data_IF_573812891683
#
_entry.id   IF_573812891683
#
_cell.length_a   1.000
_cell.length_b   1.000
_cell.length_c   1.000
_cell.angle_alpha   90.00
_cell.angle_beta   90.00
_cell.angle_gamma   90.00
#
_symmetry.space_group_name_H-M   'P 1'
#
loop_
_entity.id
_entity.type
_entity.pdbx_description
1 polymer ?
#
# COMPACT_ATOMS: atom_id res chain seq x y z
N UNK A 1 -24.65 -44.12 -48.82
CA UNK A 1 -23.25 -43.22 -48.77
C UNK A 1 -23.55 -41.86 -47.20
N UNK A 2 -23.36 -42.13 -46.31
CA UNK A 2 -23.81 -41.61 -45.37
C UNK A 2 -22.33 -41.76 -44.05
N UNK A 3 -21.51 -42.15 -44.69
CA UNK A 3 -20.23 -42.65 -43.60
C UNK A 3 -19.30 -42.05 -43.41
N UNK A 4 -18.81 -41.38 -44.99
CA UNK A 4 -17.51 -41.15 -45.14
C UNK A 4 -17.39 -39.48 -45.15
N UNK A 5 -18.44 -38.50 -44.94
CA UNK A 5 -18.39 -37.57 -44.44
C UNK A 5 -17.80 -36.93 -43.12
N UNK A 6 -18.24 -37.90 -42.51
CA UNK A 6 -17.67 -37.68 -40.55
C UNK A 6 -16.57 -37.30 -40.37
N UNK A 7 -15.73 -38.48 -41.20
CA UNK A 7 -14.09 -38.35 -40.55
C UNK A 7 -13.37 -37.43 -41.39
N UNK A 8 -14.07 -36.90 -42.28
CA UNK A 8 -13.12 -35.62 -43.00
C UNK A 8 -13.26 -34.79 -42.18
N UNK A 9 -15.25 -33.81 -41.68
CA UNK A 9 -15.23 -33.06 -41.01
C UNK A 9 -14.36 -33.22 -39.41
N UNK A 10 -14.32 -34.24 -39.45
CA UNK A 10 -13.25 -34.08 -37.91
C UNK A 10 -11.44 -34.16 -38.02
N UNK A 11 -11.34 -34.33 -39.23
CA UNK A 11 -10.03 -34.50 -39.87
C UNK A 11 -9.31 -32.76 -40.07
N UNK A 12 -10.55 -31.97 -40.69
CA UNK A 12 -10.95 -30.78 -40.85
C UNK A 12 -10.75 -29.92 -39.59
N UNK A 13 -11.37 -30.35 -38.39
CA UNK A 13 -11.36 -29.60 -37.08
C UNK A 13 -10.23 -29.69 -36.35
N UNK A 14 -8.92 -31.36 -36.50
CA UNK A 14 -7.97 -31.39 -36.25
C UNK A 14 -7.01 -30.67 -36.59
N UNK A 15 -7.00 -30.26 -37.90
CA UNK A 15 -6.30 -29.23 -39.17
C UNK A 15 -6.63 -27.04 -38.66
N UNK A 16 -7.51 -27.35 -37.72
CA UNK A 16 -7.27 -26.14 -37.65
C UNK A 16 -6.57 -25.76 -36.12
N UNK A 17 -5.47 -25.60 -35.99
CA UNK A 17 -4.42 -25.75 -35.40
C UNK A 17 -4.21 -23.91 -34.98
N UNK A 18 -5.02 -23.62 -33.74
CA UNK A 18 -4.89 -22.29 -33.67
C UNK A 18 -3.63 -21.82 -33.69
N UNK A 19 -3.20 -21.02 -34.26
CA UNK A 19 -1.88 -19.94 -34.45
C UNK A 19 -2.05 -19.37 -33.23
N UNK A 20 -1.23 -20.29 -32.45
CA UNK A 20 -0.52 -19.82 -31.48
C UNK A 20 0.47 -18.82 -31.36
N UNK A 21 -0.57 -17.21 -32.10
CA UNK A 21 0.46 -16.00 -32.08
C UNK A 21 0.57 -15.70 -30.56
N UNK A 22 2.37 -16.01 -30.59
CA UNK A 22 3.40 -15.22 -29.36
C UNK A 22 2.55 -13.92 -29.06
N UNK A 23 1.77 -14.10 -27.85
CA UNK A 23 1.25 -12.88 -27.71
C UNK A 23 1.80 -11.82 -26.68
N UNK A 24 3.45 -11.99 -27.15
CA UNK A 24 4.81 -10.79 -26.31
C UNK A 24 5.64 -10.90 -27.56
N UNK A 25 6.01 -10.24 -27.99
CA UNK A 25 6.94 -9.37 -28.71
C UNK A 25 8.38 -9.60 -27.82
N UNK A 26 9.07 -9.49 -26.64
CA UNK A 26 9.96 -9.70 -25.51
C UNK A 26 9.37 -10.01 -24.34
N UNK A 27 9.82 -11.05 -23.68
CA UNK A 27 9.46 -11.50 -22.64
C UNK A 27 10.82 -12.02 -21.95
N UNK A 28 11.17 -12.27 -20.66
CA UNK A 28 12.20 -12.85 -19.60
C UNK A 28 11.72 -14.14 -18.45
N UNK A 29 12.05 -15.16 -19.07
CA UNK A 29 11.67 -16.27 -17.58
C UNK A 29 12.60 -16.05 -16.40
N UNK A 30 11.50 -16.45 -15.75
CA UNK A 30 12.23 -16.52 -14.18
C UNK A 30 12.95 -18.18 -13.96
N UNK A 31 13.87 -18.13 -13.11
CA UNK A 31 14.27 -19.49 -12.75
C UNK A 31 13.35 -20.85 -12.61
N UNK A 32 11.97 -20.26 -12.16
CA UNK A 32 11.16 -21.43 -11.96
C UNK A 32 10.12 -21.49 -13.48
N UNK A 33 10.63 -20.72 -14.63
CA UNK A 33 9.91 -20.50 -15.72
C UNK A 33 8.69 -19.83 -15.85
N UNK A 34 8.53 -18.73 -14.96
CA UNK A 34 7.32 -17.91 -14.92
C UNK A 34 7.78 -16.88 -16.28
N UNK A 35 6.94 -16.79 -16.68
CA UNK A 35 7.09 -15.06 -18.02
C UNK A 35 7.11 -13.94 -17.21
N UNK A 36 7.89 -13.21 -17.17
CA UNK A 36 8.54 -12.06 -16.69
C UNK A 36 8.64 -11.11 -18.21
N UNK A 37 8.43 -9.81 -17.31
CA UNK A 37 9.07 -8.54 -18.06
C UNK A 37 8.20 -8.11 -19.71
N UNK A 38 7.30 -9.17 -19.82
CA UNK A 38 6.22 -8.78 -21.04
C UNK A 38 6.01 -7.51 -22.07
N UNK A 39 6.63 -7.29 -22.81
CA UNK A 39 6.16 -6.45 -23.98
C UNK A 39 5.35 -7.05 -24.80
N UNK A 40 4.40 -6.26 -25.18
CA UNK A 40 3.30 -6.51 -26.32
C UNK A 40 3.57 -6.55 -27.87
N UNK A 41 3.03 -6.53 -28.76
CA UNK A 41 3.28 -6.15 -30.01
C UNK A 41 3.30 -4.48 -30.67
N UNK A 42 2.35 -3.82 -29.36
CA UNK A 42 2.99 -1.95 -29.63
C UNK A 42 3.67 -1.76 -28.42
N UNK A 43 4.52 -2.29 -28.22
CA UNK A 43 5.63 -1.75 -26.87
C UNK A 43 5.00 -1.55 -26.17
N UNK A 44 3.78 -2.26 -25.36
CA UNK A 44 3.95 -1.82 -24.18
C UNK A 44 3.85 -3.19 -23.23
N UNK A 45 4.27 -2.39 -22.36
CA UNK A 45 5.04 -3.09 -20.80
C UNK A 45 3.58 -4.01 -20.64
N UNK A 46 3.88 -5.24 -20.14
CA UNK A 46 2.29 -5.83 -19.70
C UNK A 46 2.64 -7.15 -18.52
N UNK A 47 1.74 -7.34 -17.50
CA UNK A 47 2.12 -8.31 -16.70
C UNK A 47 2.95 -8.29 -15.73
N UNK A 48 3.63 -9.58 -14.52
CA UNK A 48 4.54 -8.87 -13.81
C UNK A 48 5.51 -8.83 -14.81
N UNK A 49 6.56 -7.72 -13.67
CA UNK A 49 7.67 -7.12 -14.06
C UNK A 49 8.85 -6.89 -13.09
N UNK A 50 10.06 -7.05 -13.16
CA UNK A 50 11.19 -7.21 -12.10
C UNK A 50 12.00 -6.24 -12.54
N UNK A 51 12.23 -4.81 -12.09
CA UNK A 51 13.09 -3.97 -12.60
C UNK A 51 14.04 -3.72 -11.75
N UNK A 52 15.14 -3.66 -12.18
CA UNK A 52 16.71 -3.89 -11.53
C UNK A 52 17.19 -2.35 -11.45
N UNK A 53 17.55 -1.90 -11.12
CA UNK A 53 18.00 -0.66 -11.00
C UNK A 53 19.70 -0.53 -10.27
N UNK A 54 20.71 -0.32 -10.73
CA UNK A 54 22.02 -0.14 -10.22
C UNK A 54 22.37 1.04 -8.95
N UNK A 55 23.51 0.81 -8.33
CA UNK A 55 23.82 2.05 -7.38
C UNK A 55 24.47 2.83 -8.65
N UNK A 56 23.83 4.26 -8.38
CA UNK A 56 24.26 5.26 -9.57
C UNK A 56 25.02 6.79 -8.57
N UNK A 57 25.93 7.25 -8.61
CA UNK A 57 26.72 8.20 -8.26
C UNK A 57 26.02 8.21 -6.36
N UNK A 58 26.26 7.44 -5.48
CA UNK A 58 25.98 7.64 -4.61
C UNK A 58 24.69 7.15 -4.20
N UNK A 59 23.23 7.18 -4.68
CA UNK A 59 22.11 6.91 -4.68
C UNK A 59 21.93 5.21 -5.02
N UNK A 60 21.33 4.71 -3.71
CA UNK A 60 21.25 3.16 -3.76
C UNK A 60 20.63 2.74 -5.10
N UNK A 61 21.14 1.26 -5.21
CA UNK A 61 20.19 0.50 -5.87
C UNK A 61 19.24 0.02 -5.70
N UNK A 62 18.58 -0.18 -5.96
CA UNK A 62 17.05 -1.30 -5.61
C UNK A 62 16.78 -1.97 -6.91
N UNK A 63 15.43 -2.91 -6.49
CA UNK A 63 14.68 -4.07 -7.36
C UNK A 63 13.45 -3.77 -6.65
N UNK A 64 12.64 -3.52 -7.79
CA UNK A 64 10.90 -3.29 -8.06
C UNK A 64 10.32 -4.59 -8.66
N UNK A 65 9.49 -4.96 -8.08
CA UNK A 65 8.06 -5.57 -8.69
C UNK A 65 7.11 -5.83 -8.53
N UNK A 66 6.34 -5.95 -9.20
CA UNK A 66 4.67 -5.35 -9.76
C UNK A 66 3.89 -5.96 -11.24
N UNK A 67 2.72 -5.54 -11.47
CA UNK A 67 2.11 -5.52 -12.37
C UNK A 67 2.41 -4.58 -13.29
N UNK A 68 2.54 -4.44 -14.76
CA UNK A 68 1.80 -3.23 -15.76
C UNK A 68 0.72 -3.84 -16.23
N UNK A 69 0.05 -2.78 -16.78
CA UNK A 69 -0.62 -3.12 -17.00
C UNK A 69 -1.35 -1.98 -18.42
N UNK A 70 -0.89 -1.92 -19.50
CA UNK A 70 -0.85 -0.42 -20.27
C UNK A 70 0.53 0.05 -20.71
N UNK A 71 1.44 -0.02 -20.45
CA UNK A 71 2.21 0.48 -19.83
C UNK A 71 2.54 1.33 -18.46
N UNK A 72 1.40 1.02 -17.78
CA UNK A 72 1.10 2.15 -15.92
C UNK A 72 1.31 0.83 -15.27
N UNK A 73 1.71 1.13 -14.61
CA UNK A 73 1.99 0.27 -12.73
C UNK A 73 0.76 0.62 -12.50
N UNK A 74 0.17 -1.24 -12.09
CA UNK A 74 -1.33 -1.16 -11.28
C UNK A 74 -1.57 -2.20 -10.53
N UNK A 75 -2.41 -2.45 -9.06
CA UNK A 75 -2.11 -3.13 -8.39
C UNK A 75 -0.64 -2.85 -7.29
N UNK A 76 -0.44 -4.12 -6.32
CA UNK A 76 0.92 -3.92 -5.73
C UNK A 76 1.89 -4.07 -6.53
N UNK A 77 3.25 -2.83 -5.91
CA UNK A 77 4.14 -2.82 -5.96
C UNK A 77 5.39 -3.20 -5.19
N UNK A 78 6.25 -3.61 -4.69
CA UNK A 78 7.10 -3.80 -3.64
C UNK A 78 8.40 -3.48 -4.29
N UNK A 79 9.34 -2.63 -3.50
CA UNK A 79 10.88 -2.57 -3.56
C UNK A 79 11.60 -3.09 -2.50
N UNK A 80 12.71 -3.48 -3.00
CA UNK A 80 13.29 -4.24 -2.10
C UNK A 80 15.36 -3.16 -2.10
N UNK A 81 15.80 -3.60 -1.41
CA UNK A 81 17.30 -2.77 -1.57
C UNK A 81 17.93 -4.21 -2.44
N UNK A 82 19.48 -3.82 -2.77
CA UNK A 82 20.35 -4.97 -3.54
C UNK A 82 20.62 -6.15 -2.74
N UNK A 83 20.56 -6.09 -1.10
CA UNK A 83 19.89 -7.31 -0.74
C UNK A 83 18.92 -7.95 -0.01
N UNK A 84 18.13 -7.87 -0.64
CA UNK A 84 16.88 -8.20 -0.98
C UNK A 84 15.86 -8.29 0.30
N UNK A 85 16.20 -7.33 0.81
CA UNK A 85 15.29 -6.61 2.20
C UNK A 85 14.44 -5.50 1.45
N UNK A 86 13.01 -5.70 2.24
CA UNK A 86 11.98 -4.79 1.57
C UNK A 86 11.91 -3.44 2.64
N UNK A 87 12.35 -2.74 1.35
CA UNK A 87 12.01 -1.12 1.41
C UNK A 87 11.07 -0.34 1.13
N UNK A 88 9.95 -0.80 0.35
CA UNK A 88 8.93 0.25 0.06
C UNK A 88 7.65 -0.80 -0.45
N UNK A 89 6.36 -0.53 -0.10
CA UNK A 89 5.40 -1.08 -0.41
C UNK A 89 4.16 -0.49 -1.26
N UNK A 90 3.99 -0.29 -2.56
CA UNK A 90 3.25 0.89 -3.01
C UNK A 90 1.84 0.45 -3.59
N UNK A 91 1.14 0.96 -3.72
CA UNK A 91 -0.16 0.58 -4.31
C UNK A 91 -0.29 1.61 -5.26
N UNK A 92 -0.84 1.25 -6.96
CA UNK A 92 -1.10 1.64 -7.78
C UNK A 92 -2.03 1.34 -8.42
N UNK A 93 -2.58 2.77 -9.45
CA UNK A 93 -4.16 2.76 -10.19
C UNK A 93 -3.86 3.53 -11.30
N UNK A 94 -4.41 2.83 -12.28
CA UNK A 94 -3.86 3.85 -13.76
C UNK A 94 -2.84 4.31 -13.70
N UNK A 95 -1.74 3.48 -12.96
CA UNK A 95 0.05 4.55 -13.46
C UNK A 95 0.30 5.04 -12.09
N UNK A 96 -0.78 5.47 -11.92
CA UNK A 96 -0.28 6.37 -10.09
C UNK A 96 -0.35 5.92 -8.76
N UNK A 97 -0.01 6.33 -7.45
CA UNK A 97 -0.39 5.69 -6.61
C UNK A 97 -1.63 5.98 -6.29
N UNK A 98 -2.13 4.85 -5.54
CA UNK A 98 -3.16 5.04 -4.73
C UNK A 98 -3.48 3.81 -3.68
N UNK A 99 -3.96 4.74 -2.64
CA UNK A 99 -3.79 3.71 -1.22
C UNK A 99 -2.99 4.30 -0.69
N UNK A 100 -2.74 3.32 0.35
CA UNK A 100 -1.71 3.41 1.45
C UNK A 100 -0.26 3.06 1.23
N UNK A 101 0.72 3.70 1.22
CA UNK A 101 1.74 3.09 0.66
C UNK A 101 2.97 3.05 2.06
N UNK A 102 3.58 2.08 2.19
CA UNK A 102 4.35 2.20 3.21
C UNK A 102 6.35 1.92 2.79
N UNK A 103 6.78 2.63 3.80
CA UNK A 103 8.54 2.50 3.16
C UNK A 103 8.94 1.75 4.55
N UNK A 104 10.16 1.57 4.37
CA UNK A 104 10.66 0.48 5.76
C UNK A 104 12.29 0.93 5.75
N UNK A 105 12.76 1.13 6.82
CA UNK A 105 14.53 1.21 6.95
C UNK A 105 14.89 0.10 6.52
N UNK A 106 16.37 -0.02 6.98
CA UNK A 106 16.99 -1.19 5.85
C UNK A 106 16.90 -2.49 7.53
N UNK A 107 16.52 -1.82 8.56
CA UNK A 107 16.25 -2.81 9.59
C UNK A 107 14.55 -3.48 9.93
N UNK A 108 13.82 -2.97 8.52
CA UNK A 108 12.56 -3.71 8.55
C UNK A 108 11.37 -2.49 9.43
N UNK A 109 11.67 -2.09 10.24
CA UNK A 109 11.24 -0.79 10.93
C UNK A 109 10.44 0.53 9.74
N UNK A 110 9.16 0.23 10.02
CA UNK A 110 8.27 1.19 9.50
C UNK A 110 9.21 2.46 9.77
N UNK A 111 9.06 3.63 8.52
CA UNK A 111 9.59 4.77 8.12
C UNK A 111 8.42 5.78 8.17
N UNK A 112 7.56 5.68 7.36
CA UNK A 112 6.54 6.55 6.67
C UNK A 112 5.41 5.49 6.33
N UNK A 113 4.38 5.93 6.15
CA UNK A 113 2.65 5.68 5.55
C UNK A 113 2.26 7.10 5.06
N UNK A 114 2.05 6.50 3.33
CA UNK A 114 1.65 7.62 2.89
C UNK A 114 0.13 7.49 2.03
N UNK A 115 -0.64 8.65 2.09
CA UNK A 115 -2.02 7.87 1.52
C UNK A 115 -2.89 8.99 0.57
N UNK A 116 -2.19 8.37 -0.62
CA UNK A 116 -2.58 8.46 -2.09
C UNK A 116 -4.10 8.48 -2.61
N UNK A 117 -4.42 9.41 -3.27
CA UNK A 117 -5.39 9.11 -4.34
C UNK A 117 -5.21 9.25 -6.09
N UNK A 118 -5.33 8.30 -6.80
CA UNK A 118 -5.34 7.98 -8.49
C UNK A 118 -6.50 8.73 -8.58
N UNK A 119 -5.98 10.02 -9.31
CA UNK A 119 -6.93 9.98 -10.55
C UNK A 119 -7.54 9.48 -11.86
N UNK A 120 -9.00 9.74 -12.53
CA UNK A 120 -9.10 8.97 -13.69
C UNK A 120 -8.08 9.44 -15.03
N UNK A 121 -7.14 9.02 -15.20
CA UNK A 121 -6.52 9.40 -16.50
C UNK A 121 -7.26 9.62 -17.83
N UNK A 122 -8.57 9.16 -18.05
CA UNK A 122 -9.44 9.82 -19.23
C UNK A 122 -10.52 10.69 -18.97
N UNK A 123 -10.26 11.34 -17.55
CA UNK A 123 -10.79 12.57 -17.28
C UNK A 123 -10.28 13.76 -17.45
N UNK A 124 -10.47 15.13 -17.53
CA UNK A 124 -10.07 16.15 -17.21
C UNK A 124 -10.44 16.24 -15.84
N UNK A 125 -11.55 16.55 -15.17
CA UNK A 125 -11.89 16.88 -14.08
C UNK A 125 -12.12 15.67 -13.49
N UNK A 126 -11.89 15.34 -12.12
CA UNK A 126 -12.68 14.07 -11.19
C UNK A 126 -13.58 15.03 -9.81
N UNK A 127 -14.47 14.11 -9.57
CA UNK A 127 -15.62 14.90 -8.77
C UNK A 127 -15.18 13.90 -7.39
N UNK A 128 -15.42 14.79 -6.49
CA UNK A 128 -14.97 14.01 -4.93
C UNK A 128 -16.40 14.46 -4.09
N UNK A 129 -16.36 13.82 -2.85
CA UNK A 129 -17.86 14.13 -2.03
C UNK A 129 -16.34 14.16 -1.08
N UNK A 130 -16.25 15.48 -0.28
CA UNK A 130 -15.82 15.52 1.02
C UNK A 130 -16.56 15.58 2.08
N UNK A 131 -16.63 15.17 3.10
CA UNK A 131 -17.26 15.32 4.68
C UNK A 131 -16.72 16.92 4.84
N UNK A 132 -17.99 17.53 5.60
CA UNK A 132 -17.41 18.60 5.90
C UNK A 132 -17.35 18.41 7.94
N UNK A 133 -15.96 18.96 8.29
CA UNK A 133 -14.98 19.25 9.10
C UNK A 133 -15.87 18.95 10.31
N UNK A 134 -17.02 19.93 10.20
CA UNK A 134 -17.52 20.69 11.24
C UNK A 134 -18.80 20.59 11.35
N UNK A 135 -19.43 19.73 10.10
CA UNK A 135 -20.44 19.15 10.42
C UNK A 135 -20.82 17.94 9.84
N UNK A 136 -20.51 16.59 10.75
CA UNK A 136 -20.60 14.87 10.74
C UNK A 136 -22.06 15.09 9.40
N UNK A 137 -21.61 14.25 8.80
CA UNK A 137 -22.97 13.49 7.96
C UNK A 137 -22.95 14.45 6.45
N UNK A 138 -22.49 15.61 6.55
CA UNK A 138 -22.71 16.95 5.66
C UNK A 138 -21.21 16.76 4.61
N UNK A 139 -21.80 16.83 3.37
CA UNK A 139 -20.74 16.26 2.24
C UNK A 139 -20.68 17.55 1.46
N UNK A 140 -19.73 18.26 1.24
CA UNK A 140 -20.01 19.01 -0.18
C UNK A 140 -19.12 18.40 -1.64
N UNK A 141 -19.33 18.92 -2.90
CA UNK A 141 -18.92 18.22 -3.74
C UNK A 141 -17.74 19.15 -4.39
N UNK A 142 -16.24 18.58 -4.39
CA UNK A 142 -14.99 19.18 -5.14
C UNK A 142 -14.37 18.82 -6.33
N UNK A 143 -14.47 19.77 -6.63
CA UNK A 143 -13.91 19.21 -8.43
C UNK A 143 -12.61 19.27 -7.95
N UNK A 144 -12.06 18.21 -8.83
CA UNK A 144 -10.26 18.21 -9.01
C UNK A 144 -10.00 18.12 -10.09
N UNK A 145 -9.09 18.92 -10.64
CA UNK A 145 -8.72 18.80 -12.04
C UNK A 145 -7.35 18.22 -11.94
N UNK A 146 -7.69 17.09 -13.02
CA UNK A 146 -6.57 15.74 -13.17
C UNK A 146 -5.09 16.47 -13.85
N UNK A 147 -4.35 16.51 -13.54
CA UNK A 147 -3.07 17.23 -14.27
C UNK A 147 -1.93 16.02 -14.08
N UNK A 148 -2.62 14.28 -14.32
CA UNK A 148 -2.01 13.23 -14.73
C UNK A 148 -1.01 12.61 -13.56
N UNK A 149 -1.29 12.98 -12.27
CA UNK A 149 -0.54 12.49 -11.19
C UNK A 149 -1.27 12.70 -10.00
N UNK A 150 -1.10 11.47 -9.16
CA UNK A 150 -1.57 11.33 -8.03
C UNK A 150 -1.66 12.54 -6.91
N UNK A 151 -2.69 12.85 -6.43
CA UNK A 151 -2.67 13.64 -5.20
C UNK A 151 -3.07 12.80 -3.91
N UNK A 152 -2.12 13.59 -3.21
CA UNK A 152 -1.71 13.69 -1.55
C UNK A 152 -3.54 13.73 -0.78
N UNK A 153 -4.28 12.55 -0.47
CA UNK A 153 -5.81 12.21 0.37
C UNK A 153 -5.84 11.06 1.40
N UNK A 154 -5.72 11.75 2.67
CA UNK A 154 -6.02 10.96 3.72
C UNK A 154 -4.51 11.63 5.09
N UNK A 155 -4.44 10.51 5.26
CA UNK A 155 -3.23 10.55 6.69
C UNK A 155 -1.59 9.74 6.03
N UNK A 156 -1.18 10.79 6.13
CA UNK A 156 0.93 10.58 6.54
C UNK A 156 1.10 10.01 7.60
N UNK A 157 1.74 9.27 8.17
CA UNK A 157 2.25 9.24 9.40
C UNK A 157 3.73 8.83 9.01
N UNK A 158 4.58 9.26 9.87
CA UNK A 158 6.16 9.31 10.10
C UNK A 158 5.96 8.67 11.66
N UNK A 159 7.22 7.63 11.90
CA UNK A 159 7.34 6.97 12.25
C UNK A 159 9.04 7.27 12.82
N UNK A 160 8.95 6.83 13.95
CA UNK A 160 10.65 6.72 14.88
C UNK A 160 10.67 4.67 14.27
N UNK A 161 12.00 4.89 13.59
CA UNK A 161 12.47 3.17 12.80
C UNK A 161 12.41 1.91 14.04
N UNK A 162 13.03 2.67 15.21
CA UNK A 162 13.37 2.23 16.54
C UNK A 162 12.59 1.63 17.28
N UNK A 163 11.92 2.77 17.52
CA UNK A 163 10.59 2.61 18.32
C UNK A 163 9.32 1.88 17.71
N UNK A 164 9.52 2.51 16.59
CA UNK A 164 7.59 2.06 15.92
C UNK A 164 6.87 3.49 16.43
N UNK A 165 7.42 3.82 17.10
CA UNK A 165 5.91 5.39 17.35
C UNK A 165 5.89 6.33 16.55
N UNK A 166 4.47 6.99 16.23
CA UNK A 166 4.29 7.62 15.66
C UNK A 166 4.95 8.92 15.72
N UNK A 167 6.32 9.54 15.27
CA UNK A 167 6.38 11.15 15.40
C UNK A 167 5.71 12.42 15.00
N UNK A 168 5.25 11.96 13.69
CA UNK A 168 4.50 13.28 13.22
C UNK A 168 3.63 12.63 12.55
N UNK A 169 2.24 13.10 12.16
CA UNK A 169 0.99 13.18 11.12
C UNK A 169 0.56 14.10 10.78
N UNK A 170 0.14 14.34 9.47
CA UNK A 170 -0.50 15.08 7.84
C UNK A 170 -1.54 14.36 7.41
N UNK A 171 -2.67 15.09 7.54
CA UNK A 171 -4.05 15.12 7.33
C UNK A 171 -4.21 15.79 6.05
N UNK A 172 -4.21 15.04 4.86
CA UNK A 172 -4.46 15.55 3.48
C UNK A 172 -5.51 15.82 3.00
N UNK A 173 -6.50 15.95 2.01
CA UNK A 173 -7.86 16.50 1.52
C UNK A 173 -7.25 16.70 0.32
N UNK A 174 -7.72 15.65 -0.50
CA UNK A 174 -7.42 16.27 -2.16
C UNK A 174 -6.58 17.40 -2.55
N UNK A 175 -5.11 16.73 -1.62
CA UNK A 175 -4.04 17.42 -2.22
C UNK A 175 -3.67 19.01 -1.19
N UNK A 176 -4.66 19.48 -0.28
CA UNK A 176 -4.61 19.99 0.40
C UNK A 176 -4.29 19.66 1.86
N UNK A 177 -3.34 20.54 2.42
CA UNK A 177 -2.88 19.88 3.96
C UNK A 177 -3.88 20.44 4.59
N UNK A 178 -4.54 20.56 5.53
CA UNK A 178 -5.49 20.71 6.63
C UNK A 178 -4.51 20.53 7.98
N UNK A 179 -4.62 22.22 8.61
CA UNK A 179 -3.73 22.95 9.38
C UNK A 179 -3.32 21.80 10.44
N UNK A 180 -1.98 22.36 10.99
CA UNK A 180 -1.33 21.56 12.28
C UNK A 180 -2.48 20.99 12.68
N UNK A 181 -2.76 19.40 12.64
CA UNK A 181 -3.05 18.29 13.23
C UNK A 181 -3.17 18.74 14.43
N UNK A 182 -4.04 19.10 15.20
CA UNK A 182 -4.19 19.31 17.12
C UNK A 182 -3.64 17.38 17.02
N UNK A 183 -2.04 17.88 17.53
CA UNK A 183 -1.73 16.18 18.14
C UNK A 183 -2.49 16.17 18.90
N UNK A 184 -3.36 15.08 18.30
CA UNK A 184 -4.17 14.11 19.05
C UNK A 184 -2.69 12.81 19.35
N UNK A 185 -1.89 13.14 19.93
CA UNK A 185 -1.54 12.73 20.72
C UNK A 185 -2.56 11.80 21.93
N UNK A 186 -3.40 10.85 21.13
CA UNK A 186 -4.08 9.94 21.87
C UNK A 186 -3.11 9.17 22.73
N UNK A 187 -2.75 9.91 23.50
CA UNK A 187 -2.34 9.17 24.45
C UNK A 187 -3.67 8.63 24.55
N UNK A 188 -3.25 7.32 24.81
CA UNK A 188 -4.35 6.36 25.16
C UNK A 188 -4.77 7.13 26.10
N UNK A 189 -6.43 7.90 26.26
CA UNK A 189 -7.15 8.09 27.58
C UNK A 189 -6.54 7.40 28.30
N UNK A 190 -6.35 7.12 29.68
CA UNK A 190 -6.18 5.91 30.74
C UNK A 190 -7.48 5.60 30.99
N UNK A 191 -7.68 4.51 30.54
CA UNK A 191 -8.88 3.80 30.34
C UNK A 191 -9.67 3.77 31.50
N UNK A 192 -10.79 4.59 31.62
CA UNK A 192 -11.27 4.56 32.78
C UNK A 192 -11.37 3.33 33.55
N UNK A 193 -10.49 3.78 34.46
CA UNK A 193 -9.50 2.52 35.57
C UNK A 193 -10.93 1.70 36.33
N UNK A 194 -10.86 0.18 35.24
CA UNK A 194 -11.83 -0.55 35.26
C UNK A 194 -12.50 -0.15 37.04
N UNK A 195 -13.92 -0.62 37.04
CA UNK A 195 -14.29 0.39 38.79
C UNK A 195 -13.27 -1.00 39.37
N UNK A 196 -12.65 -1.08 40.29
CA UNK A 196 -12.24 -1.74 41.38
C UNK A 196 -12.75 -2.27 41.38
N UNK A 197 -13.01 -3.87 41.62
CA UNK A 197 -13.85 -4.95 42.08
C UNK A 197 -13.85 -4.58 43.44
N UNK A 198 -15.16 -5.07 43.56
CA UNK A 198 -16.15 -4.85 45.36
C UNK A 198 -15.07 -5.64 46.60
N UNK A 199 -14.46 -6.47 46.25
CA UNK A 199 -13.51 -6.85 47.32
C UNK A 199 -12.16 -6.13 47.59
N UNK A 200 -11.87 -5.04 46.44
CA UNK A 200 -10.48 -4.59 46.88
C UNK A 200 -11.22 -3.27 47.53
N UNK A 201 -12.29 -3.11 47.30
CA UNK A 201 -12.90 -1.82 48.00
C UNK A 201 -12.87 -1.59 49.25
N UNK A 202 -13.67 -3.38 49.80
CA UNK A 202 -13.98 -3.41 51.14
C UNK A 202 -12.46 -3.71 51.89
N UNK A 203 -11.46 -4.66 50.82
CA UNK A 203 -10.18 -4.73 51.44
C UNK A 203 -9.25 -3.43 51.82
N UNK A 204 -9.42 -2.11 51.05
CA UNK A 204 -8.80 -1.10 51.32
C UNK A 204 -9.45 -0.32 52.52
N UNK A 205 -11.07 -0.10 52.34
CA UNK A 205 -11.72 0.06 53.82
C UNK A 205 -11.45 -0.66 55.12
N UNK A 206 -10.74 -2.20 55.06
CA UNK A 206 -10.64 -2.75 56.19
C UNK A 206 -9.08 -2.24 56.38
N UNK A 207 -8.27 -1.83 55.68
CA UNK A 207 -6.86 -1.96 56.09
C UNK A 207 -6.79 -0.58 56.13
N UNK A 208 -7.42 0.90 56.45
CA UNK A 208 -7.31 2.24 56.83
C UNK A 208 -5.49 2.60 56.84
N UNK A 209 -5.86 3.11 55.54
CA UNK A 209 -4.07 4.14 55.34
C UNK A 209 -2.99 3.85 56.15
N UNK A 210 -2.69 2.68 56.29
CA UNK A 210 -1.08 2.65 55.99
C UNK A 210 -0.54 2.85 54.84
N UNK A 211 0.26 3.89 55.03
CA UNK A 211 1.29 3.71 53.78
C UNK A 211 2.12 2.88 53.86
N UNK A 212 2.38 1.23 52.96
CA UNK A 212 3.10 0.27 52.88
C UNK A 212 4.53 0.99 52.11
N UNK A 213 5.42 1.69 52.79
CA UNK A 213 6.74 1.29 51.87
C UNK A 213 7.40 -0.24 51.14
N UNK A 214 7.20 0.29 49.79
CA UNK A 214 7.42 -0.88 49.22
C UNK A 214 9.36 -0.88 49.52
N UNK A 215 9.86 -1.52 49.83
CA UNK A 215 11.57 -1.66 49.89
C UNK A 215 11.96 -2.00 48.57
N UNK A 216 12.77 -1.44 47.65
CA UNK A 216 12.97 -2.00 46.55
C UNK A 216 14.14 -3.28 46.78
N UNK A 217 13.90 -3.93 46.33
CA UNK A 217 15.04 -5.44 46.06
C UNK A 217 15.51 -4.91 45.19
N UNK A 218 16.82 -4.32 45.09
CA UNK A 218 18.25 -4.33 44.76
C UNK A 218 18.88 -5.41 45.32
N UNK A 219 19.46 -7.14 45.00
CA UNK A 219 20.39 -7.29 45.34
C UNK A 219 21.93 -7.65 44.50
N UNK A 220 22.63 -7.35 44.64
CA UNK A 220 23.74 -6.89 44.21
C UNK A 220 23.99 -8.34 43.00
#
# INVERSE_FOLDING_TARGET
MRHLFTPLIVAALLLSGFPGYSQWQHYTLSPNGDTLNCVDKQDRKQGKWVNHVDELRGEPGYEEEGLFKDNRKEGTWRIYNLQGDLTGLEFYKWGNKDGVCQYFSMNGGLIREESWKALNPEKIYDTFQVEDPDHLDHYHTVIVKNDGVAIKDGTWKFFDPTTGMVDRTETYTLGKLEGPAKSSATAAAPSKAAAKPKEVLEFEKKTGKKKVKVQDGSVY
#
